data_IF_225824477268
#
_entry.id   IF_225824477268
#
_cell.length_a   1.000
_cell.length_b   1.000
_cell.length_c   1.000
_cell.angle_alpha   90.00
_cell.angle_beta   90.00
_cell.angle_gamma   90.00
#
_symmetry.space_group_name_H-M   'P 1'
#
loop_
_entity.id
_entity.type
_entity.pdbx_description
1 polymer ?
#
# COMPACT_ATOMS: atom_id res chain seq x y z
N UNK A 1 -42.48 40.76 11.74
CA UNK A 1 -43.99 41.48 10.42
C UNK A 1 -45.15 40.97 11.24
N UNK A 2 -45.21 39.87 12.29
CA UNK A 2 -46.08 39.68 13.61
C UNK A 2 -46.71 41.04 14.22
N UNK A 3 -45.52 41.39 14.82
CA UNK A 3 -45.85 43.03 15.77
C UNK A 3 -46.38 44.17 14.83
N UNK A 4 -45.57 44.35 13.57
CA UNK A 4 -46.10 45.12 12.80
C UNK A 4 -47.39 45.45 12.26
N UNK A 5 -47.75 43.84 11.85
CA UNK A 5 -49.54 43.38 11.54
C UNK A 5 -50.42 44.05 13.16
N UNK A 6 -50.02 43.50 14.23
CA UNK A 6 -50.83 44.23 15.37
C UNK A 6 -50.79 45.93 15.20
N UNK A 7 -49.52 46.37 15.10
CA UNK A 7 -49.52 47.75 15.02
C UNK A 7 -50.56 48.27 14.21
N UNK A 8 -49.88 47.80 12.66
CA UNK A 8 -50.89 48.70 11.85
C UNK A 8 -52.77 48.20 12.06
N UNK A 9 -53.10 47.05 12.38
CA UNK A 9 -54.27 46.79 12.78
C UNK A 9 -54.91 47.73 13.75
N UNK A 10 -53.88 48.52 14.76
CA UNK A 10 -54.77 49.52 16.04
C UNK A 10 -54.50 50.86 14.89
N UNK A 11 -54.23 50.88 14.21
CA UNK A 11 -53.58 52.42 13.28
C UNK A 11 -54.69 52.72 12.63
N UNK A 12 -55.16 51.89 11.30
CA UNK A 12 -55.04 51.24 9.97
C UNK A 12 -56.71 50.79 9.87
N UNK A 13 -57.92 51.38 9.58
CA UNK A 13 -59.31 50.56 9.75
C UNK A 13 -59.19 49.71 8.40
N UNK A 14 -57.95 48.93 7.87
CA UNK A 14 -58.01 48.03 6.74
C UNK A 14 -57.84 46.55 7.31
N UNK A 15 -58.85 46.00 6.44
CA UNK A 15 -58.80 44.41 7.02
C UNK A 15 -57.41 44.00 6.98
N UNK A 16 -57.73 42.73 8.10
CA UNK A 16 -56.22 41.83 8.76
C UNK A 16 -55.40 41.35 6.97
N UNK A 17 -56.14 40.89 6.21
CA UNK A 17 -55.60 40.25 5.14
C UNK A 17 -55.41 41.50 4.23
N UNK A 18 -55.63 42.43 3.85
CA UNK A 18 -55.06 43.38 3.30
C UNK A 18 -53.58 44.20 3.65
N UNK A 19 -53.94 44.00 5.19
CA UNK A 19 -52.15 44.66 5.89
C UNK A 19 -51.25 43.74 5.72
N UNK A 20 -51.76 42.56 5.91
CA UNK A 20 -50.46 41.14 5.79
C UNK A 20 -50.06 40.87 4.27
N UNK A 21 -51.16 41.06 3.96
CA UNK A 21 -50.39 41.06 2.26
C UNK A 21 -49.28 42.25 1.87
N UNK A 22 -49.69 43.42 2.35
CA UNK A 22 -49.05 44.78 2.30
C UNK A 22 -47.60 44.26 2.81
N UNK A 23 -47.61 43.56 3.88
CA UNK A 23 -46.37 43.46 5.26
C UNK A 23 -45.27 42.36 4.12
N UNK A 24 -46.13 41.48 3.60
CA UNK A 24 -45.97 40.30 2.87
C UNK A 24 -44.96 40.79 1.41
N UNK A 25 -45.72 41.28 0.71
CA UNK A 25 -45.19 42.26 -0.24
C UNK A 25 -43.74 43.15 0.08
N UNK A 26 -43.85 43.94 0.90
CA UNK A 26 -42.73 44.67 1.48
C UNK A 26 -41.51 44.01 1.84
N UNK A 27 -41.72 42.30 2.03
CA UNK A 27 -40.56 41.69 2.62
C UNK A 27 -40.04 40.85 1.23
N UNK A 28 -40.91 41.06 -0.23
CA UNK A 28 -40.28 40.36 -1.70
C UNK A 28 -41.81 38.54 -1.13
N UNK A 29 -42.38 38.70 -0.01
CA UNK A 29 -43.33 37.45 0.12
C UNK A 29 -44.65 37.47 -0.59
N UNK A 30 -45.05 36.09 -1.05
CA UNK A 30 -46.00 36.04 -1.53
C UNK A 30 -47.62 35.20 -0.59
N UNK A 31 -48.94 35.56 -1.14
CA UNK A 31 -49.22 35.31 -0.28
C UNK A 31 -49.77 34.46 1.04
N UNK A 32 -48.79 33.36 0.41
CA UNK A 32 -48.35 32.38 1.36
C UNK A 32 -47.45 32.57 2.84
N UNK A 33 -46.84 33.68 2.34
CA UNK A 33 -46.31 34.28 3.48
C UNK A 33 -47.15 35.14 4.42
N UNK A 34 -48.37 36.09 3.53
CA UNK A 34 -49.23 36.39 4.49
C UNK A 34 -50.01 36.27 5.17
N UNK A 35 -50.85 34.93 4.68
CA UNK A 35 -51.34 33.70 5.72
C UNK A 35 -50.66 32.89 6.92
N UNK A 36 -49.03 32.81 6.77
CA UNK A 36 -48.29 32.51 7.79
C UNK A 36 -48.10 33.75 8.84
N UNK A 37 -47.84 34.81 8.65
CA UNK A 37 -48.44 35.87 9.52
C UNK A 37 -49.36 36.26 10.45
N UNK A 38 -50.67 35.88 9.47
CA UNK A 38 -52.05 35.82 10.18
C UNK A 38 -51.96 34.88 11.53
N UNK A 39 -51.95 33.60 10.91
CA UNK A 39 -51.84 32.34 11.84
C UNK A 39 -50.81 32.74 12.78
N UNK A 40 -49.29 33.27 12.21
CA UNK A 40 -48.95 33.67 13.52
C UNK A 40 -49.18 34.45 15.45
N UNK A 41 -50.15 35.64 14.31
CA UNK A 41 -50.63 36.76 14.91
C UNK A 41 -51.86 35.69 15.65
N UNK A 42 -51.98 34.95 15.22
CA UNK A 42 -53.37 34.46 16.27
C UNK A 42 -52.56 33.56 16.98
N UNK A 43 -51.27 33.15 16.94
CA UNK A 43 -50.80 32.29 17.83
C UNK A 43 -50.42 33.00 18.76
N UNK A 44 -49.70 33.76 18.49
CA UNK A 44 -49.26 35.34 19.58
C UNK A 44 -50.25 36.23 20.38
N UNK A 45 -51.31 35.97 19.55
CA UNK A 45 -52.72 36.70 20.57
C UNK A 45 -52.85 35.91 21.55
N UNK A 46 -53.13 34.75 21.40
CA UNK A 46 -53.63 33.61 22.36
C UNK A 46 -52.84 33.03 22.89
N UNK A 47 -51.67 32.54 23.11
CA UNK A 47 -50.38 31.64 23.67
C UNK A 47 -49.30 32.80 23.91
N UNK A 48 -49.51 33.72 23.73
CA UNK A 48 -48.31 34.53 23.25
C UNK A 48 -46.50 33.95 23.33
N UNK A 49 -47.07 32.99 22.08
CA UNK A 49 -45.82 32.07 21.43
C UNK A 49 -46.23 31.74 20.08
N UNK A 50 -45.11 31.94 19.24
CA UNK A 50 -45.19 31.45 17.90
C UNK A 50 -44.87 30.16 17.31
N UNK A 51 -45.36 28.95 17.29
CA UNK A 51 -44.53 27.48 16.91
C UNK A 51 -44.04 27.87 16.06
N UNK A 52 -42.86 27.27 15.68
CA UNK A 52 -41.58 27.31 14.90
C UNK A 52 -42.01 25.88 14.35
N UNK A 53 -42.11 25.45 12.81
CA UNK A 53 -42.62 24.08 12.49
C UNK A 53 -41.52 23.17 12.43
N UNK A 54 -41.45 21.92 14.01
CA UNK A 54 -41.04 20.66 14.13
C UNK A 54 -41.18 19.77 13.22
N UNK A 55 -40.78 20.26 11.84
CA UNK A 55 -40.89 19.29 10.97
C UNK A 55 -39.45 18.76 10.77
N UNK A 56 -39.69 17.32 11.23
CA UNK A 56 -38.14 16.92 11.39
C UNK A 56 -37.69 15.69 12.59
N UNK A 57 -38.33 16.11 13.68
CA UNK A 57 -37.76 16.24 14.65
C UNK A 57 -38.30 14.62 15.58
N UNK A 58 -39.40 14.04 14.70
CA UNK A 58 -40.03 12.50 15.16
C UNK A 58 -39.29 11.91 13.96
N UNK A 59 -38.60 10.66 14.59
CA UNK A 59 -37.90 9.90 13.98
C UNK A 59 -39.37 8.75 13.45
N UNK A 60 -39.96 8.89 12.13
CA UNK A 60 -40.86 8.31 11.42
C UNK A 60 -40.64 6.87 11.01
N UNK A 61 -39.21 6.20 11.31
CA UNK A 61 -39.23 5.12 10.86
C UNK A 61 -38.71 3.95 11.56
N UNK A 62 -39.32 2.75 12.07
CA UNK A 62 -38.85 1.62 12.48
C UNK A 62 -37.36 1.22 12.19
N UNK A 63 -36.34 1.18 12.81
CA UNK A 63 -35.19 0.79 12.01
C UNK A 63 -34.81 -0.85 13.01
N UNK A 64 -34.28 -1.84 12.30
CA UNK A 64 -34.04 -3.11 13.47
C UNK A 64 -32.86 -2.48 14.41
N UNK A 65 -32.36 -1.62 14.32
CA UNK A 65 -31.05 -0.93 15.20
C UNK A 65 -31.75 -0.82 16.58
N UNK A 66 -32.70 -0.50 16.67
CA UNK A 66 -33.80 -0.14 17.96
C UNK A 66 -34.15 -1.44 18.18
N UNK A 67 -34.08 -2.56 17.81
CA UNK A 67 -35.09 -3.52 17.85
C UNK A 67 -33.72 -4.40 18.96
N UNK A 68 -33.95 -5.02 20.43
CA UNK A 68 -33.42 -5.30 21.36
C UNK A 68 -32.96 -6.77 21.16
N UNK A 69 -33.79 -7.22 20.50
CA UNK A 69 -33.06 -8.84 19.72
C UNK A 69 -31.61 -9.03 18.69
N UNK A 70 -32.08 -7.94 17.92
CA UNK A 70 -30.74 -6.98 16.78
C UNK A 70 -29.82 -6.90 17.43
N UNK A 71 -29.83 -5.96 18.42
CA UNK A 71 -29.03 -5.46 19.27
C UNK A 71 -28.10 -6.50 20.10
N UNK A 72 -28.86 -7.29 20.56
CA UNK A 72 -28.12 -8.54 21.35
C UNK A 72 -27.32 -9.19 20.37
N UNK A 73 -27.75 -9.89 19.34
CA UNK A 73 -26.91 -11.03 17.91
C UNK A 73 -25.83 -9.62 17.54
N UNK A 74 -26.17 -8.11 17.46
CA UNK A 74 -25.21 -7.34 17.12
C UNK A 74 -23.94 -7.83 18.02
N UNK A 75 -23.93 -7.35 19.18
CA UNK A 75 -23.21 -7.64 20.56
C UNK A 75 -22.69 -8.84 20.52
N UNK A 76 -23.38 -9.73 20.85
CA UNK A 76 -22.81 -11.28 20.93
C UNK A 76 -21.59 -11.69 19.38
N UNK A 77 -22.34 -11.09 17.97
CA UNK A 77 -21.11 -11.10 17.33
C UNK A 77 -20.14 -10.27 17.17
N UNK A 78 -20.08 -9.30 17.80
CA UNK A 78 -19.05 -8.31 17.87
C UNK A 78 -18.25 -8.56 18.77
N UNK A 79 -18.36 -9.22 20.16
CA UNK A 79 -17.89 -10.15 20.92
C UNK A 79 -17.00 -11.09 20.81
N UNK A 80 -17.85 -11.98 19.73
CA UNK A 80 -17.13 -13.44 19.22
C UNK A 80 -16.19 -13.53 17.87
N UNK A 81 -16.09 -12.02 16.92
CA UNK A 81 -15.35 -11.99 15.90
C UNK A 81 -14.36 -10.97 16.62
N UNK A 82 -14.21 -10.00 17.39
CA UNK A 82 -13.04 -9.30 17.84
C UNK A 82 -12.40 -8.33 16.74
N UNK A 83 -11.44 -8.34 16.48
CA UNK A 83 -10.47 -7.93 15.62
C UNK A 83 -11.01 -8.42 14.25
N UNK A 84 -11.49 -9.65 14.25
CA UNK A 84 -12.07 -9.88 12.26
C UNK A 84 -13.38 -9.11 11.70
N UNK A 85 -13.91 -8.29 12.56
CA UNK A 85 -15.24 -7.86 12.39
C UNK A 85 -14.87 -7.36 11.01
N UNK A 86 -16.23 -7.11 10.51
CA UNK A 86 -16.87 -6.67 9.10
C UNK A 86 -17.80 -6.31 8.82
N UNK A 87 -17.75 -5.68 7.84
CA UNK A 87 -19.27 -5.40 7.47
C UNK A 87 -20.50 -6.20 7.18
N UNK A 88 -19.73 -6.32 6.12
CA UNK A 88 -20.23 -7.87 5.59
C UNK A 88 -20.61 -9.42 6.93
N UNK A 89 -19.44 -9.40 7.66
CA UNK A 89 -20.02 -10.70 8.48
C UNK A 89 -21.15 -9.92 9.49
N UNK A 90 -21.24 -8.69 9.77
CA UNK A 90 -21.90 -8.47 10.71
C UNK A 90 -23.63 -8.43 9.70
N UNK A 91 -23.65 -8.29 8.44
CA UNK A 91 -24.92 -8.07 7.94
C UNK A 91 -25.05 -9.69 7.67
N UNK A 92 -24.67 -10.81 7.35
CA UNK A 92 -24.69 -12.01 7.37
C UNK A 92 -25.37 -12.42 9.02
N UNK A 93 -24.91 -12.29 10.19
CA UNK A 93 -25.14 -12.44 11.36
C UNK A 93 -26.65 -12.45 11.67
N UNK A 94 -26.60 -10.79 12.02
CA UNK A 94 -27.90 -10.46 11.98
C UNK A 94 -29.09 -11.22 10.82
N UNK A 95 -29.04 -11.10 9.41
CA UNK A 95 -29.15 -12.01 8.58
C UNK A 95 -29.93 -13.24 8.95
N UNK A 96 -28.92 -14.08 9.79
CA UNK A 96 -29.57 -15.32 9.76
C UNK A 96 -30.43 -15.48 11.29
N UNK A 97 -29.94 -14.13 12.26
CA UNK A 97 -31.01 -14.22 13.22
C UNK A 97 -32.58 -13.78 13.06
N UNK A 98 -32.89 -12.91 11.78
CA UNK A 98 -33.67 -12.55 11.51
C UNK A 98 -34.64 -13.70 10.81
N UNK A 99 -33.66 -14.45 10.26
CA UNK A 99 -34.41 -15.94 9.63
C UNK A 99 -34.77 -16.66 10.82
N UNK A 100 -33.74 -16.92 11.85
CA UNK A 100 -34.33 -18.09 12.63
C UNK A 100 -34.99 -17.78 13.37
N UNK A 101 -35.47 -16.38 13.84
CA UNK A 101 -36.66 -15.83 14.74
C UNK A 101 -38.13 -15.54 13.85
N UNK A 102 -38.14 -16.07 12.83
CA UNK A 102 -38.78 -15.99 11.44
C UNK A 102 -39.29 -14.47 11.57
N UNK A 103 -38.72 -13.69 11.61
CA UNK A 103 -39.08 -11.99 11.70
C UNK A 103 -38.86 -11.84 9.63
N UNK A 104 -38.31 -12.65 9.36
CA UNK A 104 -37.97 -12.70 7.94
C UNK A 104 -38.43 -13.29 7.19
N UNK A 105 -39.75 -13.88 6.31
CA UNK A 105 -40.18 -14.98 5.98
C UNK A 105 -39.51 -15.23 4.71
N UNK A 106 -38.82 -16.84 4.73
CA UNK A 106 -37.58 -17.15 3.39
C UNK A 106 -38.85 -16.78 2.44
N UNK A 107 -37.56 -16.17 1.25
CA UNK A 107 -38.10 -16.15 -0.08
C UNK A 107 -38.54 -15.74 -1.22
N UNK A 108 -39.27 -14.46 -0.57
CA UNK A 108 -40.28 -13.65 -1.84
C UNK A 108 -40.29 -12.28 -1.58
N UNK A 109 -40.00 -11.93 -0.26
CA UNK A 109 -39.59 -10.56 -0.25
C UNK A 109 -38.17 -10.19 -0.18
N UNK A 110 -37.89 -9.64 -1.53
CA UNK A 110 -36.71 -9.06 -1.83
C UNK A 110 -35.84 -7.64 -1.17
N UNK A 111 -37.33 -7.35 -0.23
CA UNK A 111 -36.90 -6.07 0.68
C UNK A 111 -36.58 -6.33 2.54
N UNK A 112 -36.26 -7.44 2.60
CA UNK A 112 -36.71 -7.77 4.08
C UNK A 112 -34.91 -8.31 4.64
N UNK A 113 -33.79 -7.81 4.60
CA UNK A 113 -32.32 -7.96 4.79
C UNK A 113 -31.61 -7.14 4.74
N UNK A 114 -30.95 -6.94 5.76
CA UNK A 114 -29.74 -5.87 5.93
C UNK A 114 -28.34 -5.90 4.75
N UNK A 115 -28.53 -5.55 4.16
CA UNK A 115 -27.14 -5.40 3.13
C UNK A 115 -25.95 -4.92 4.10
N UNK A 116 -24.40 -5.33 3.34
CA UNK A 116 -23.58 -4.72 3.84
C UNK A 116 -23.28 -3.47 4.52
N UNK A 117 -23.75 -2.15 3.39
CA UNK A 117 -24.20 -1.00 3.15
C UNK A 117 -25.00 -0.56 4.58
N UNK A 118 -25.72 -1.03 5.30
CA UNK A 118 -26.69 -0.95 6.19
C UNK A 118 -25.99 -1.23 7.33
N UNK A 119 -25.10 -2.84 7.63
CA UNK A 119 -24.58 -3.33 8.20
C UNK A 119 -23.51 -1.88 9.02
N UNK A 120 -22.94 -1.50 7.58
CA UNK A 120 -21.62 -0.18 7.76
C UNK A 120 -22.00 1.13 8.26
N UNK A 121 -23.42 1.71 8.21
CA UNK A 121 -24.04 2.56 9.01
C UNK A 121 -24.10 1.93 10.47
N UNK A 122 -24.49 1.06 10.61
CA UNK A 122 -25.12 0.62 12.20
C UNK A 122 -23.64 0.64 12.25
N UNK A 123 -22.59 0.22 12.44
CA UNK A 123 -21.23 0.03 12.96
C UNK A 123 -21.12 1.59 13.35
N UNK A 124 -21.14 2.61 12.60
CA UNK A 124 -21.02 3.69 12.74
C UNK A 124 -21.95 4.46 14.17
N UNK A 125 -23.10 4.01 13.70
CA UNK A 125 -23.96 4.52 14.99
C UNK A 125 -23.56 3.96 16.22
N UNK A 126 -23.15 2.83 15.88
CA UNK A 126 -22.77 2.25 17.42
C UNK A 126 -21.48 3.04 17.76
N UNK A 127 -20.44 3.35 17.39
CA UNK A 127 -19.72 4.61 17.66
C UNK A 127 -18.10 3.44 17.20
N UNK A 128 -18.45 2.66 16.17
CA UNK A 128 -17.18 2.50 15.37
C UNK A 128 -17.22 2.72 14.34
N UNK A 129 -15.54 3.18 14.07
CA UNK A 129 -14.94 3.98 12.91
C UNK A 129 -14.12 2.94 12.45
N UNK A 130 -13.89 2.80 10.70
CA UNK A 130 -12.68 2.21 10.09
C UNK A 130 -11.39 3.06 10.08
N UNK A 131 -10.36 2.42 10.70
CA UNK A 131 -9.10 3.11 10.91
C UNK A 131 -7.87 2.28 10.40
N UNK A 132 -6.87 2.97 10.63
CA UNK A 132 -5.51 2.41 9.70
C UNK A 132 -5.03 1.78 11.27
N UNK A 133 -4.54 0.86 11.54
CA UNK A 133 -3.85 0.30 12.93
C UNK A 133 -2.48 0.75 12.29
N UNK A 134 -2.12 1.93 13.03
CA UNK A 134 -0.89 2.43 13.20
C UNK A 134 0.14 1.43 13.58
N UNK A 135 1.53 1.03 13.49
CA UNK A 135 2.25 0.49 13.84
C UNK A 135 3.52 1.82 12.87
N UNK A 136 4.13 2.26 13.82
CA UNK A 136 5.29 3.29 13.77
C UNK A 136 5.79 3.26 11.97
N UNK A 137 5.85 4.49 11.99
CA UNK A 137 6.09 5.23 10.60
C UNK A 137 7.33 4.96 10.06
N UNK A 138 7.69 3.99 8.63
CA UNK A 138 8.76 3.76 8.07
C UNK A 138 8.38 5.75 7.49
N UNK A 139 9.34 6.33 7.47
CA UNK A 139 9.53 7.28 6.85
C UNK A 139 10.25 7.57 5.13
N UNK A 140 9.28 6.97 3.77
CA UNK A 140 10.12 6.72 3.30
C UNK A 140 10.77 8.51 2.75
N UNK A 141 12.33 7.88 2.53
CA UNK A 141 13.27 8.97 1.85
C UNK A 141 13.19 9.52 0.55
N UNK A 142 12.06 8.89 0.07
CA UNK A 142 11.74 9.39 -1.40
C UNK A 142 11.43 10.60 -2.01
N UNK A 143 10.68 11.77 -1.25
CA UNK A 143 10.60 12.47 -1.60
C UNK A 143 12.30 14.19 -0.92
N UNK A 144 13.05 13.45 -0.82
CA UNK A 144 14.20 14.14 -0.44
C UNK A 144 14.77 14.29 -1.95
N UNK A 145 15.17 15.65 -2.16
CA UNK A 145 16.01 16.42 -2.85
C UNK A 145 16.42 15.88 -3.69
N UNK A 146 17.59 15.17 -3.81
CA UNK A 146 18.13 14.40 -4.36
C UNK A 146 18.10 12.87 -4.74
N UNK A 147 17.12 12.33 -4.50
CA UNK A 147 16.34 11.04 -4.66
C UNK A 147 15.46 11.68 -5.72
N UNK A 148 14.79 12.98 -5.56
CA UNK A 148 13.82 12.98 -7.06
C UNK A 148 14.49 13.70 -8.43
N UNK A 149 15.45 14.83 -7.91
CA UNK A 149 16.97 15.21 -8.70
C UNK A 149 17.23 13.30 -9.44
N UNK A 150 18.05 12.69 -9.13
CA UNK A 150 18.07 11.38 -9.34
C UNK A 150 16.82 10.93 -10.07
N UNK A 151 16.12 10.71 -9.44
CA UNK A 151 14.59 10.05 -10.52
C UNK A 151 14.19 11.15 -11.58
N UNK A 152 14.31 12.56 -11.10
CA UNK A 152 13.72 13.01 -12.87
C UNK A 152 14.89 13.03 -14.15
N UNK A 153 16.08 13.14 -13.14
CA UNK A 153 17.36 13.80 -14.35
C UNK A 153 18.28 12.38 -14.85
N UNK A 154 18.27 10.88 -14.25
CA UNK A 154 18.82 9.90 -14.90
C UNK A 154 17.83 9.07 -14.77
N UNK A 155 17.23 8.53 -13.83
CA UNK A 155 16.46 6.66 -13.90
C UNK A 155 15.23 6.93 -15.00
N UNK A 156 14.10 8.13 -14.72
CA UNK A 156 13.23 8.28 -15.72
C UNK A 156 13.22 8.55 -17.43
N UNK A 157 14.80 9.27 -17.83
CA UNK A 157 15.32 9.20 -19.14
C UNK A 157 15.81 7.92 -19.63
N UNK A 158 16.74 7.32 -18.30
CA UNK A 158 16.64 6.29 -18.83
C UNK A 158 15.92 5.13 -19.92
N UNK A 159 15.01 5.28 -18.34
CA UNK A 159 13.89 3.79 -18.71
C UNK A 159 13.07 4.82 -20.04
N UNK A 160 13.04 5.96 -19.92
CA UNK A 160 12.09 6.34 -21.17
C UNK A 160 13.25 6.01 -22.62
N UNK A 161 14.41 6.43 -22.09
CA UNK A 161 15.21 5.50 -23.27
C UNK A 161 14.40 3.91 -23.70
N UNK A 162 14.46 2.92 -22.91
CA UNK A 162 14.39 1.49 -22.93
C UNK A 162 12.76 1.45 -23.60
N UNK A 163 12.13 2.20 -23.02
CA UNK A 163 10.69 1.86 -23.65
C UNK A 163 10.13 2.96 -25.09
N UNK A 164 11.21 3.57 -25.05
CA UNK A 164 10.86 4.32 -26.53
C UNK A 164 11.67 3.47 -27.47
N UNK A 165 12.70 2.76 -27.18
CA UNK A 165 13.43 2.29 -28.15
C UNK A 165 13.06 1.38 -29.35
N UNK A 166 11.30 0.98 -28.85
CA UNK A 166 11.02 0.14 -29.74
C UNK A 166 11.62 -1.32 -29.51
N UNK A 167 12.08 -1.87 -28.98
CA UNK A 167 12.78 -3.03 -28.63
C UNK A 167 12.53 -4.08 -27.60
N UNK A 168 11.81 -3.25 -26.78
CA UNK A 168 10.62 -4.18 -26.08
C UNK A 168 9.60 -4.49 -26.25
N UNK A 169 9.66 -5.83 -25.59
CA UNK A 169 8.26 -7.06 -26.08
C UNK A 169 6.74 -5.86 -25.84
N UNK A 170 6.33 -5.59 -26.41
CA UNK A 170 4.57 -5.52 -26.59
C UNK A 170 3.99 -6.54 -26.75
N UNK A 171 2.63 -6.14 -25.78
CA UNK A 171 1.94 -6.68 -26.26
C UNK A 171 -0.02 -6.13 -26.40
N UNK A 172 -1.07 -6.64 -26.90
CA UNK A 172 -2.24 -5.66 -27.29
C UNK A 172 -2.93 -6.28 -25.90
N UNK A 173 -4.26 -5.48 -26.15
CA UNK A 173 -5.48 -6.00 -24.98
C UNK A 173 -5.40 -6.91 -25.07
N UNK A 174 -5.37 -8.16 -25.29
CA UNK A 174 -5.84 -9.74 -25.42
C UNK A 174 -4.94 -10.22 -25.25
N UNK A 175 -3.58 -9.76 -24.88
CA UNK A 175 -2.32 -10.22 -24.39
C UNK A 175 -1.66 -11.11 -25.55
N UNK A 176 -2.07 -10.97 -26.57
CA UNK A 176 -1.37 -11.48 -28.02
C UNK A 176 0.36 -10.61 -28.17
N UNK A 177 1.05 -10.90 -28.33
CA UNK A 177 2.71 -10.43 -28.34
C UNK A 177 2.50 -9.57 -30.12
N UNK A 178 2.62 -8.26 -29.58
CA UNK A 178 2.72 -7.34 -31.25
C UNK A 178 4.22 -7.50 -31.91
N UNK A 179 4.11 -7.92 -33.20
CA UNK A 179 5.38 -8.11 -33.71
C UNK A 179 6.00 -7.03 -33.50
N UNK A 180 7.67 -6.81 -33.67
CA UNK A 180 8.51 -5.67 -33.34
C UNK A 180 9.25 -6.02 -34.57
N UNK A 181 9.73 -4.96 -35.53
CA UNK A 181 11.09 -4.90 -36.49
C UNK A 181 11.91 -4.54 -35.91
N UNK A 182 13.13 -5.07 -35.85
CA UNK A 182 14.17 -4.80 -34.93
C UNK A 182 15.14 -4.98 -36.06
N UNK A 183 15.77 -3.18 -35.64
CA UNK A 183 17.25 -3.37 -36.66
C UNK A 183 18.32 -4.73 -36.77
N UNK A 184 19.29 -5.12 -37.63
CA UNK A 184 19.80 -5.94 -37.99
C UNK A 184 20.91 -5.89 -36.98
N UNK A 185 20.90 -7.37 -35.42
CA UNK A 185 22.37 -7.23 -35.24
C UNK A 185 20.93 -6.99 -33.38
N UNK A 186 20.24 -6.53 -33.67
CA UNK A 186 19.00 -5.85 -32.58
C UNK A 186 18.38 -6.70 -31.42
N UNK A 187 18.28 -7.67 -30.02
CA UNK A 187 17.32 -8.39 -29.89
C UNK A 187 16.05 -7.83 -29.19
N UNK A 188 15.10 -8.41 -29.30
CA UNK A 188 14.12 -7.95 -28.67
C UNK A 188 14.01 -8.33 -26.84
N UNK A 189 13.85 -7.03 -26.44
CA UNK A 189 14.34 -6.81 -24.80
C UNK A 189 13.09 -7.64 -23.88
N UNK A 190 13.18 -7.81 -22.95
CA UNK A 190 12.06 -8.32 -22.49
C UNK A 190 12.28 -7.87 -20.58
N UNK A 191 11.47 -6.91 -20.22
CA UNK A 191 11.48 -5.98 -18.69
C UNK A 191 11.30 -7.54 -17.92
N UNK A 192 12.22 -7.37 -16.94
CA UNK A 192 11.83 -7.91 -15.43
C UNK A 192 11.89 -7.93 -14.31
N UNK A 193 11.08 -7.28 -13.77
CA UNK A 193 11.01 -7.06 -12.30
C UNK A 193 11.49 -7.76 -11.42
N UNK A 194 12.06 -7.70 -10.12
CA UNK A 194 12.27 -8.14 -9.08
C UNK A 194 11.97 -7.02 -7.59
N UNK A 195 11.54 -8.32 -6.41
CA UNK A 195 11.39 -7.46 -5.57
C UNK A 195 11.31 -8.70 -3.97
N UNK A 196 11.64 -8.52 -2.86
CA UNK A 196 11.38 -9.56 -2.29
C UNK A 196 10.22 -8.87 -0.94
N UNK A 197 9.48 -9.54 -0.84
CA UNK A 197 8.23 -9.92 0.40
C UNK A 197 8.48 -10.67 1.51
N UNK A 198 8.48 -10.04 2.48
CA UNK A 198 8.37 -10.52 3.57
C UNK A 198 6.57 -11.16 4.52
N UNK A 199 6.28 -12.19 4.66
CA UNK A 199 5.24 -12.53 5.36
C UNK A 199 5.33 -12.98 6.75
N UNK A 200 4.43 -12.58 7.65
CA UNK A 200 5.00 -13.54 9.03
C UNK A 200 3.30 -13.43 9.67
N UNK A 201 3.41 -14.57 10.72
CA UNK A 201 2.93 -15.45 11.20
C UNK A 201 1.70 -14.51 11.78
N UNK A 202 2.48 -13.30 12.75
CA UNK A 202 1.70 -12.24 13.71
C UNK A 202 1.38 -11.02 12.45
N UNK A 203 1.39 -10.61 11.75
CA UNK A 203 1.17 -10.09 10.23
C UNK A 203 -0.35 -10.09 10.53
N UNK A 204 -1.31 -8.54 11.20
CA UNK A 204 -2.60 -8.73 11.04
C UNK A 204 -3.16 -7.67 9.70
N UNK A 205 -4.39 -7.69 9.88
CA UNK A 205 -5.44 -6.82 9.02
C UNK A 205 -5.01 -5.38 9.59
N UNK A 206 -4.30 -3.89 7.75
CA UNK A 206 -4.19 -2.59 8.42
C UNK A 206 -4.99 -1.86 8.80
N UNK A 207 -6.03 -2.34 8.44
CA UNK A 207 -7.63 -1.85 8.60
C UNK A 207 -8.45 -2.60 9.48
N UNK A 208 -9.21 -1.97 10.41
CA UNK A 208 -10.03 -2.47 11.39
C UNK A 208 -11.38 -1.82 11.87
N UNK A 209 -12.48 -2.26 11.88
CA UNK A 209 -13.42 -1.83 12.65
C UNK A 209 -13.03 -1.57 14.47
N UNK A 210 -12.26 0.15 14.80
CA UNK A 210 -12.16 0.41 16.17
C UNK A 210 -13.13 0.89 16.77
N UNK A 211 -13.74 0.70 18.16
CA UNK A 211 -14.40 1.31 18.77
C UNK A 211 -13.80 2.21 19.96
N UNK A 212 -13.90 3.28 20.31
CA UNK A 212 -14.08 4.34 20.99
C UNK A 212 -12.27 4.61 21.29
N UNK A 213 -11.41 4.54 19.96
CA UNK A 213 -9.77 4.83 19.66
C UNK A 213 -9.58 2.75 20.71
N UNK A 214 -9.91 1.92 21.05
CA UNK A 214 -9.52 0.93 21.74
C UNK A 214 -8.63 -0.24 20.42
N UNK A 215 -7.39 0.54 20.44
CA UNK A 215 -6.35 -0.56 19.22
C UNK A 215 -6.31 -1.99 19.87
N UNK A 216 -7.16 -3.13 19.48
CA UNK A 216 -6.24 -4.48 20.00
C UNK A 216 -4.82 -4.70 20.23
N UNK A 217 -4.46 -5.23 20.94
CA UNK A 217 -3.00 -5.48 21.50
C UNK A 217 -2.82 -6.73 20.80
N UNK A 218 -1.73 -6.24 19.79
CA UNK A 218 -0.73 -7.39 18.75
C UNK A 218 0.16 -8.07 19.40
N UNK A 219 0.21 -9.41 19.14
CA UNK A 219 1.48 -10.23 19.66
C UNK A 219 2.73 -8.86 19.35
N UNK A 220 3.51 -8.64 20.43
CA UNK A 220 4.35 -7.64 20.31
C UNK A 220 6.01 -8.15 18.97
N UNK A 221 6.23 -9.32 18.84
CA UNK A 221 7.08 -9.77 18.05
C UNK A 221 6.51 -10.43 16.51
N UNK A 222 6.93 -10.13 15.68
CA UNK A 222 6.31 -10.40 14.43
C UNK A 222 6.68 -12.05 14.05
N UNK A 223 6.67 -13.18 15.33
CA UNK A 223 6.74 -14.97 14.81
C UNK A 223 7.91 -15.20 14.00
N UNK A 224 7.42 -16.33 13.17
CA UNK A 224 7.72 -16.85 12.16
C UNK A 224 7.73 -15.98 10.99
N UNK A 225 8.50 -15.90 9.92
CA UNK A 225 8.51 -15.11 9.04
C UNK A 225 8.34 -16.36 7.86
N UNK A 226 8.41 -15.55 6.28
CA UNK A 226 8.53 -16.00 5.11
C UNK A 226 8.81 -15.14 4.21
N UNK A 227 10.35 -14.65 3.76
CA UNK A 227 10.63 -14.08 2.49
C UNK A 227 10.38 -14.87 1.24
N UNK A 228 9.86 -13.95 0.39
CA UNK A 228 9.73 -14.49 -0.90
C UNK A 228 10.48 -13.57 -1.73
N UNK A 229 11.18 -13.92 -2.61
CA UNK A 229 11.93 -13.62 -4.12
C UNK A 229 11.71 -13.80 -4.92
N UNK A 230 10.94 -12.86 -5.76
CA UNK A 230 10.33 -13.32 -7.19
C UNK A 230 10.76 -12.18 -8.13
N UNK A 231 10.69 -13.11 -9.50
CA UNK A 231 11.16 -12.32 -10.89
C UNK A 231 10.14 -12.22 -11.28
N UNK A 232 9.47 -11.49 -12.04
CA UNK A 232 8.39 -10.78 -12.95
C UNK A 232 8.50 -10.36 -14.18
N UNK A 233 8.04 -10.84 -15.13
CA UNK A 233 7.60 -10.54 -16.14
C UNK A 233 6.10 -10.02 -16.67
N UNK A 234 5.80 -9.26 -17.73
CA UNK A 234 4.47 -8.28 -17.95
C UNK A 234 3.32 -9.70 -18.40
N UNK A 235 4.00 -10.52 -18.08
CA UNK A 235 2.87 -11.13 -18.41
C UNK A 235 2.54 -12.48 -16.78
N UNK A 236 3.43 -12.57 -15.61
CA UNK A 236 3.14 -13.48 -14.50
C UNK A 236 4.86 -13.37 -14.50
N UNK A 237 4.92 -14.44 -13.52
CA UNK A 237 6.25 -15.04 -13.01
C UNK A 237 7.30 -15.56 -14.22
N UNK A 238 8.40 -14.96 -13.86
CA UNK A 238 9.47 -15.36 -14.49
C UNK A 238 9.80 -17.15 -14.41
N UNK A 239 8.84 -17.78 -15.77
CA UNK A 239 8.79 -19.18 -15.51
C UNK A 239 9.29 -19.67 -17.22
N UNK A 240 9.56 -20.88 -17.33
CA UNK A 240 9.82 -22.25 -18.05
C UNK A 240 8.13 -22.19 -18.50
N UNK A 241 7.93 -22.00 -19.82
CA UNK A 241 6.35 -22.62 -20.17
C UNK A 241 6.40 -23.92 -20.00
N UNK A 242 5.15 -24.32 -19.25
CA UNK A 242 4.96 -25.82 -19.15
C UNK A 242 5.39 -26.99 -20.45
N UNK A 243 4.77 -26.48 -21.61
CA UNK A 243 5.49 -27.12 -22.83
C UNK A 243 7.12 -26.97 -23.11
N UNK A 244 7.83 -26.64 -23.12
CA UNK A 244 9.08 -26.28 -23.11
C UNK A 244 9.79 -27.28 -22.47
N UNK A 245 10.82 -28.05 -22.70
CA UNK A 245 11.80 -29.04 -21.31
C UNK A 245 12.18 -28.32 -20.86
N UNK A 246 12.63 -28.50 -19.41
CA UNK A 246 13.53 -27.91 -18.77
C UNK A 246 13.92 -28.88 -17.45
N UNK A 247 13.89 -30.14 -17.18
CA UNK A 247 14.07 -30.89 -15.84
C UNK A 247 15.93 -30.75 -15.95
N UNK A 248 16.49 -29.67 -16.58
CA UNK A 248 17.79 -29.81 -16.90
C UNK A 248 18.08 -28.54 -16.09
N UNK A 249 17.23 -27.91 -15.68
CA UNK A 249 17.28 -26.61 -14.71
C UNK A 249 16.80 -27.13 -13.60
N UNK A 250 17.46 -26.03 -12.15
CA UNK A 250 16.91 -26.78 -10.98
C UNK A 250 15.32 -26.59 -10.49
N UNK A 251 14.56 -25.54 -11.44
CA UNK A 251 13.67 -25.33 -11.11
C UNK A 251 12.43 -24.59 -12.66
N UNK A 252 11.58 -24.62 -12.59
CA UNK A 252 10.55 -24.10 -13.75
C UNK A 252 10.34 -22.98 -13.71
N UNK A 253 10.32 -22.03 -12.17
CA UNK A 253 10.13 -20.70 -11.56
C UNK A 253 11.15 -20.20 -11.09
N UNK A 254 11.40 -19.02 -11.02
CA UNK A 254 12.75 -18.41 -10.62
C UNK A 254 12.11 -17.82 -9.32
N UNK A 255 11.54 -18.28 -8.71
CA UNK A 255 10.80 -18.13 -6.71
C UNK A 255 11.52 -18.55 -6.32
N UNK A 256 12.38 -17.70 -5.15
CA UNK A 256 13.13 -18.31 -3.91
C UNK A 256 11.83 -17.94 -2.51
N UNK A 257 11.82 -19.13 -1.64
CA UNK A 257 11.40 -18.68 -0.19
C UNK A 257 12.55 -19.21 0.55
N UNK A 258 12.48 -18.24 1.71
CA UNK A 258 13.36 -18.48 3.14
C UNK A 258 12.77 -18.29 3.80
N UNK A 259 12.42 -19.06 4.98
CA UNK A 259 12.35 -19.21 6.14
C UNK A 259 13.51 -18.23 7.08
N UNK A 260 12.69 -17.21 7.71
CA UNK A 260 13.59 -16.23 8.41
C UNK A 260 13.81 -16.34 9.70
N UNK A 261 15.03 -16.17 10.36
CA UNK A 261 15.47 -16.96 11.28
C UNK A 261 16.63 -17.95 11.85
N UNK A 262 16.79 -17.49 13.55
CA UNK A 262 18.19 -18.29 14.13
C UNK A 262 19.97 -18.11 13.60
N UNK A 263 19.85 -18.44 11.89
CA UNK A 263 20.88 -17.82 10.83
C UNK A 263 21.06 -18.03 9.71
N UNK A 264 19.38 -17.88 8.96
CA UNK A 264 18.59 -17.61 7.89
C UNK A 264 18.45 -16.56 7.27
N UNK A 265 19.70 -15.37 6.39
CA UNK A 265 18.79 -14.35 6.37
C UNK A 265 19.36 -14.61 4.67
N UNK A 266 18.45 -13.46 4.33
CA UNK A 266 18.87 -12.69 2.71
C UNK A 266 20.07 -12.28 2.97
N UNK A 267 20.83 -12.48 2.08
CA UNK A 267 21.94 -12.01 1.65
C UNK A 267 22.86 -11.57 0.46
N UNK A 268 23.52 -10.78 0.12
CA UNK A 268 24.16 -10.92 -1.08
C UNK A 268 24.77 -11.91 -2.22
N UNK A 269 25.17 -12.50 -1.68
CA UNK A 269 25.45 -13.77 -2.25
C UNK A 269 24.55 -14.62 -2.79
N UNK A 270 23.33 -14.92 -1.72
CA UNK A 270 22.27 -15.50 -2.38
C UNK A 270 21.67 -14.76 -3.20
N UNK A 271 21.50 -13.52 -3.22
CA UNK A 271 21.06 -12.29 -4.13
C UNK A 271 21.63 -12.75 -5.69
N UNK A 272 22.50 -12.75 -5.62
CA UNK A 272 23.66 -13.12 -7.01
C UNK A 272 23.86 -15.00 -7.47
N UNK A 273 23.11 -15.62 -6.47
CA UNK A 273 23.10 -17.11 -6.65
C UNK A 273 21.52 -17.25 -7.39
N UNK A 274 20.44 -16.63 -6.99
CA UNK A 274 19.23 -16.32 -7.42
C UNK A 274 19.21 -15.68 -8.60
N UNK A 275 19.88 -14.65 -8.92
CA UNK A 275 19.73 -14.18 -10.41
C UNK A 275 20.75 -15.19 -11.61
N UNK A 276 21.95 -15.35 -11.00
CA UNK A 276 22.93 -16.08 -11.80
C UNK A 276 22.44 -17.76 -12.40
N UNK A 277 22.31 -18.66 -11.43
CA UNK A 277 21.96 -19.67 -11.53
C UNK A 277 20.45 -20.14 -11.61
N UNK A 278 19.21 -19.21 -11.38
CA UNK A 278 18.12 -19.86 -11.55
C UNK A 278 17.60 -19.21 -12.66
N UNK A 279 17.42 -17.13 -11.96
CA UNK A 279 16.77 -16.54 -12.99
C UNK A 279 17.15 -16.49 -14.33
N UNK A 280 18.74 -16.07 -14.80
CA UNK A 280 19.23 -16.32 -16.15
C UNK A 280 18.97 -17.60 -16.39
N UNK A 281 19.34 -18.58 -16.21
CA UNK A 281 19.01 -19.93 -17.20
C UNK A 281 17.36 -20.41 -17.24
N UNK A 282 16.49 -19.45 -16.62
CA UNK A 282 15.32 -19.78 -16.55
C UNK A 282 14.91 -18.73 -17.76
N UNK A 283 15.09 -17.56 -18.15
CA UNK A 283 14.91 -16.42 -18.76
C UNK A 283 15.37 -17.11 -20.10
N UNK A 284 16.38 -17.63 -20.02
CA UNK A 284 16.92 -18.16 -21.52
C UNK A 284 16.42 -19.14 -22.81
N UNK A 285 15.40 -19.79 -20.92
CA UNK A 285 15.09 -20.85 -21.54
C UNK A 285 13.45 -20.10 -22.32
N UNK A 286 13.12 -19.91 -21.52
CA UNK A 286 12.04 -19.29 -21.60
C UNK A 286 11.47 -18.37 -22.70
N UNK A 287 12.82 -17.83 -23.08
CA UNK A 287 13.05 -16.19 -24.20
C UNK A 287 14.37 -16.69 -24.99
N UNK A 288 14.10 -18.02 -25.83
CA UNK A 288 15.50 -17.67 -26.78
C UNK A 288 15.42 -16.62 -27.23
N UNK A 289 16.37 -15.86 -27.63
CA UNK A 289 17.37 -15.23 -28.61
C UNK A 289 16.48 -13.64 -28.35
N UNK A 290 16.05 -13.60 -27.12
CA UNK A 290 15.92 -11.83 -26.25
C UNK A 290 16.74 -11.40 -25.45
N UNK A 291 16.76 -10.25 -24.79
CA UNK A 291 17.62 -9.89 -23.86
C UNK A 291 16.86 -9.45 -23.08
N UNK A 292 17.04 -9.92 -21.75
CA UNK A 292 16.69 -9.37 -20.84
C UNK A 292 17.13 -8.10 -20.31
N UNK A 293 16.16 -7.60 -19.54
CA UNK A 293 16.29 -5.83 -18.95
C UNK A 293 15.86 -6.24 -17.52
N UNK A 294 17.00 -6.57 -16.53
CA UNK A 294 16.53 -6.50 -14.90
C UNK A 294 15.78 -5.23 -14.48
N UNK A 295 14.90 -4.79 -13.75
CA UNK A 295 14.59 -4.06 -12.90
C UNK A 295 14.68 -4.24 -11.38
N UNK A 296 16.12 -3.73 -10.73
CA UNK A 296 15.99 -4.04 -9.32
C UNK A 296 15.58 -2.41 -8.25
N UNK A 297 15.07 -2.90 -7.05
CA UNK A 297 15.65 -1.63 -6.30
C UNK A 297 16.97 -1.56 -5.96
N UNK A 298 17.31 -0.81 -4.82
CA UNK A 298 18.58 -0.12 -4.53
C UNK A 298 18.68 -0.16 -3.35
N UNK A 299 18.14 -1.72 -2.75
CA UNK A 299 18.90 -2.28 -1.72
C UNK A 299 20.10 -2.75 -1.14
N UNK A 300 20.22 -2.76 -0.14
CA UNK A 300 21.95 -2.83 -0.26
C UNK A 300 22.75 -4.35 -0.26
N UNK A 301 21.44 -4.87 -0.72
CA UNK A 301 22.04 -6.51 -1.04
C UNK A 301 22.39 -6.79 -2.38
N UNK A 302 21.48 -5.76 -3.10
CA UNK A 302 21.67 -5.78 -4.69
C UNK A 302 23.14 -4.91 -5.36
N UNK A 303 23.30 -4.59 -3.96
CA UNK A 303 25.25 -3.77 -4.29
C UNK A 303 26.63 -5.02 -4.21
N UNK A 304 26.04 -5.83 -4.74
CA UNK A 304 27.24 -7.14 -4.44
C UNK A 304 28.67 -6.93 -4.54
N UNK A 305 29.52 -6.74 -3.95
CA UNK A 305 31.05 -7.02 -4.47
C UNK A 305 31.56 -8.79 -4.93
N UNK A 306 32.01 -8.70 -6.11
CA UNK A 306 32.66 -9.99 -5.93
C UNK A 306 33.80 -10.37 -5.01
N UNK A 307 33.88 -11.65 -4.50
CA UNK A 307 35.09 -11.76 -3.16
C UNK A 307 36.52 -11.27 -3.52
N UNK A 308 36.66 -10.80 -4.40
CA UNK A 308 38.50 -10.28 -4.64
C UNK A 308 38.19 -8.86 -5.08
N UNK A 309 37.08 -8.37 -5.01
CA UNK A 309 36.75 -6.79 -5.01
C UNK A 309 37.89 -5.64 -4.29
N UNK A 310 38.71 -4.95 -4.34
CA UNK A 310 38.63 -3.62 -3.89
C UNK A 310 38.14 -2.93 -3.31
N UNK A 311 37.54 -3.24 -1.84
CA UNK A 311 36.48 -2.30 -0.87
C UNK A 311 37.92 -2.38 0.05
N UNK A 312 37.75 -0.69 -0.24
CA UNK A 312 38.81 -0.22 1.10
C UNK A 312 37.86 -0.60 2.77
N UNK A 313 36.88 -0.41 2.87
CA UNK A 313 35.99 -0.57 3.97
C UNK A 313 36.46 -1.96 4.63
N UNK A 314 36.48 -2.83 3.67
CA UNK A 314 37.08 -4.53 4.17
C UNK A 314 38.09 -4.68 4.35
N UNK A 315 39.37 -3.58 4.28
CA UNK A 315 40.85 -3.92 4.54
C UNK A 315 40.94 -3.28 6.28
N UNK A 316 41.96 -4.81 6.75
CA UNK A 316 42.37 -4.11 7.65
C UNK A 316 43.23 -2.52 7.98
N UNK A 317 43.34 -2.27 8.99
CA UNK A 317 44.50 -0.58 9.13
C UNK A 317 45.82 -1.15 9.00
N UNK A 318 46.20 -2.49 10.33
CA UNK A 318 47.60 -2.80 10.30
C UNK A 318 47.36 -4.52 9.68
N UNK A 319 48.74 -4.87 9.26
CA UNK A 319 48.78 -6.30 9.24
C UNK A 319 48.21 -7.30 10.11
N UNK A 320 48.15 -8.36 9.57
CA UNK A 320 47.30 -9.90 10.00
C UNK A 320 45.53 -9.60 10.04
N UNK A 321 45.36 -10.28 10.37
CA UNK A 321 43.76 -10.52 11.07
C UNK A 321 42.84 -11.20 9.98
N UNK A 322 41.98 -11.31 10.32
CA UNK A 322 40.79 -11.63 9.20
C UNK A 322 40.52 -10.71 7.96
N UNK A 323 40.88 -10.68 7.48
CA UNK A 323 40.99 -10.01 5.92
C UNK A 323 40.71 -10.63 4.34
N UNK A 324 39.55 -9.94 3.31
CA UNK A 324 39.50 -10.88 1.87
C UNK A 324 40.86 -10.57 1.16
N UNK A 325 41.25 -11.24 0.66
CA UNK A 325 42.34 -11.89 -0.30
C UNK A 325 41.58 -11.00 -1.55
N UNK A 326 42.14 -9.42 -1.97
CA UNK A 326 41.79 -8.51 -3.11
C UNK A 326 42.58 -8.48 -4.47
N UNK A 327 41.81 -8.78 -5.21
CA UNK A 327 42.93 -8.22 -7.01
C UNK A 327 43.61 -7.36 -6.45
N UNK A 328 44.37 -6.94 -7.74
CA UNK A 328 45.52 -6.31 -7.90
C UNK A 328 44.80 -4.73 -8.13
N UNK A 329 45.24 -3.47 -7.86
CA UNK A 329 44.70 -2.82 -8.43
C UNK A 329 45.81 -2.22 -9.22
N UNK A 330 45.19 -0.70 -9.48
CA UNK A 330 46.00 0.35 -10.45
C UNK A 330 46.68 1.56 -9.79
N UNK A 331 47.92 1.44 -9.58
CA UNK A 331 48.35 3.17 -9.67
C UNK A 331 48.65 4.08 -10.71
N UNK A 332 47.60 4.90 -11.07
CA UNK A 332 47.22 5.90 -11.97
C UNK A 332 48.51 6.65 -12.26
N UNK A 333 49.00 7.63 -10.67
CA UNK A 333 50.16 8.17 -11.12
C UNK A 333 51.58 7.93 -11.46
N UNK A 334 51.57 6.66 -11.05
CA UNK A 334 53.21 5.51 -11.21
C UNK A 334 52.83 4.94 -12.28
N UNK A 335 51.68 4.94 -13.43
CA UNK A 335 51.51 3.82 -14.36
C UNK A 335 51.55 2.26 -14.10
N UNK A 336 51.59 1.84 -12.80
CA UNK A 336 52.03 0.52 -12.38
C UNK A 336 50.58 -0.35 -11.50
N UNK A 337 50.78 -1.53 -11.77
CA UNK A 337 49.70 -2.68 -11.00
C UNK A 337 50.10 -1.96 -9.37
N UNK A 338 48.84 -1.84 -8.61
CA UNK A 338 49.29 -2.27 -6.78
C UNK A 338 48.89 -3.58 -6.54
N UNK A 339 49.85 -4.26 -6.61
CA UNK A 339 49.78 -5.54 -5.32
C UNK A 339 49.00 -5.75 -4.32
N UNK A 340 47.94 -6.31 -4.08
CA UNK A 340 47.33 -5.97 -2.65
C UNK A 340 47.73 -7.52 -1.34
N UNK A 341 48.61 -8.35 -2.20
CA UNK A 341 49.19 -9.03 -1.71
C UNK A 341 51.02 -9.01 -1.90
N UNK A 342 51.64 -9.86 -0.51
CA UNK A 342 52.82 -9.74 -0.51
C UNK A 342 53.32 -10.41 -1.26
N UNK A 343 54.56 -10.40 -1.84
CA UNK A 343 54.93 -11.54 -3.00
C UNK A 343 55.48 -12.58 -1.81
N UNK A 344 55.81 -13.24 -2.58
CA UNK A 344 56.45 -14.98 -2.02
C UNK A 344 57.95 -15.05 -1.32
N UNK A 345 58.57 -13.49 -1.97
CA UNK A 345 60.15 -13.90 -1.35
C UNK A 345 60.22 -12.41 -0.98
N UNK A 346 58.84 -12.01 0.01
CA UNK A 346 59.00 -11.09 0.76
C UNK A 346 60.09 -11.31 1.96
N UNK A 347 60.67 -9.68 2.73
CA UNK A 347 61.73 -10.28 3.88
C UNK A 347 61.08 -10.93 4.92
N UNK A 348 59.97 -10.61 4.92
CA UNK A 348 59.24 -11.12 6.33
C UNK A 348 58.51 -12.28 5.79
N UNK A 349 58.96 -13.53 6.53
CA UNK A 349 58.38 -14.98 6.13
C UNK A 349 57.03 -14.76 6.61
N UNK A 350 56.73 -14.56 7.74
CA UNK A 350 55.17 -14.64 8.06
C UNK A 350 54.30 -13.64 7.41
N UNK A 351 54.58 -12.90 6.41
CA UNK A 351 53.59 -12.08 6.02
C UNK A 351 53.57 -12.40 4.19
N UNK A 352 54.55 -13.23 4.07
CA UNK A 352 54.46 -13.90 2.21
C UNK A 352 53.12 -14.25 2.21
N UNK A 353 52.59 -14.33 0.95
CA UNK A 353 50.79 -14.58 0.73
C UNK A 353 50.16 -14.27 1.36
N UNK A 354 49.95 -12.95 2.35
CA UNK A 354 49.33 -12.53 3.43
C UNK A 354 49.04 -11.36 2.41
N UNK A 355 47.66 -10.68 2.85
CA UNK A 355 46.92 -9.84 2.23
C UNK A 355 47.83 -8.05 2.62
N UNK A 356 48.25 -7.47 2.21
CA UNK A 356 48.24 -5.69 3.22
C UNK A 356 47.16 -5.27 3.46
N UNK A 357 47.56 -4.52 4.92
CA UNK A 357 46.66 -3.49 5.28
C UNK A 357 46.97 -2.39 4.99
N UNK A 358 45.78 -1.60 4.88
CA UNK A 358 45.48 -0.15 3.70
C UNK A 358 46.69 0.98 4.18
N UNK A 359 47.28 0.66 5.40
CA UNK A 359 48.38 1.61 5.71
C UNK A 359 49.68 1.77 4.37
N UNK A 360 50.00 -0.15 4.51
CA UNK A 360 51.10 -0.46 4.21
C UNK A 360 50.49 0.49 2.41
N UNK A 361 49.62 -0.21 1.93
CA UNK A 361 49.05 0.17 0.45
C UNK A 361 49.20 2.00 0.26
N UNK A 362 48.62 2.48 1.12
CA UNK A 362 48.95 3.94 1.03
C UNK A 362 50.60 4.26 1.30
N UNK A 363 51.31 4.08 2.29
CA UNK A 363 52.81 3.46 1.97
C UNK A 363 53.58 3.92 0.54
N UNK A 364 52.92 2.73 -0.05
CA UNK A 364 53.43 1.75 -1.76
C UNK A 364 53.11 3.24 -2.80
N UNK A 365 51.59 3.69 -2.31
CA UNK A 365 50.89 4.63 -3.07
C UNK A 365 51.82 6.51 -2.69
N UNK A 366 52.64 6.54 -1.47
CA UNK A 366 53.07 7.62 -0.64
C UNK A 366 52.25 8.46 -0.36
N UNK A 367 50.97 8.16 0.23
CA UNK A 367 50.39 8.78 0.92
C UNK A 367 50.40 8.99 2.46
#
# INVERSE_FOLDING_TARGET
MVLLLLQLQLRKSQSQRSLSLLLADACGGSEKIARGIRTWADFWISSRYIRVGMRGTFSKVSSWLTDEGVLLTIREYIGAVGEKLTSHGLAKAVNKYLKEEHIINGAEDWNCSISERTARIWLNKLGFQWKDVQKGVYVDGHERDDVIAYRQNIFLPQMDEIYSSGSLRQWDEDGKVIPICLPLGEKEKILITHDESTFNANDGKWQMWIKDNAYPLRKKGRGKGIMVSEFMTPRGRLAVPPHIYAEDLPRHQATEFLEYGQDNWWTEEKMVEHVSNIAIPIFERAYPGCQAVFLFDNASNHAAFAPDTLVVTNMNLGLGGKQPVMREGFIHSKQRPQTMIFPENYSDLALRGKPKGIKQVLLERGL
#
